data_IF_567640549746
#
_entry.id   IF_567640549746
#
_cell.length_a   1.000
_cell.length_b   1.000
_cell.length_c   1.000
_cell.angle_alpha   90.00
_cell.angle_beta   90.00
_cell.angle_gamma   90.00
#
_symmetry.space_group_name_H-M   'P 1'
#
loop_
_entity.id
_entity.type
_entity.pdbx_description
1 polymer ?
#
# COMPACT_ATOMS: atom_id res chain seq x y z
N UNK A 1 -14.29 6.26 -6.14
CA UNK A 1 -12.89 6.69 -5.63
C UNK A 1 -13.02 7.34 -4.54
N UNK A 2 -12.60 7.12 -3.36
CA UNK A 2 -12.97 7.95 -2.23
C UNK A 2 -11.52 8.68 -1.63
N UNK A 3 -11.97 9.46 -1.55
CA UNK A 3 -10.66 10.77 -0.77
C UNK A 3 -9.98 10.36 0.48
N UNK A 4 -8.82 10.03 0.66
CA UNK A 4 -8.22 10.07 2.30
C UNK A 4 -9.28 10.47 3.38
N UNK A 5 -9.27 12.19 3.34
CA UNK A 5 -10.18 12.53 3.81
C UNK A 5 -11.56 12.29 4.30
N UNK A 6 -12.18 11.43 3.64
CA UNK A 6 -13.44 10.55 4.02
C UNK A 6 -13.25 9.19 4.16
N UNK A 7 -12.09 8.79 4.54
CA UNK A 7 -11.76 7.21 4.31
C UNK A 7 -12.38 6.88 5.76
N UNK A 8 -11.85 7.53 6.90
CA UNK A 8 -13.16 7.18 8.71
C UNK A 8 -14.51 7.12 8.39
N UNK A 9 -15.22 7.83 7.33
CA UNK A 9 -16.17 8.19 7.46
C UNK A 9 -16.81 6.67 6.50
N UNK A 10 -16.00 6.37 5.56
CA UNK A 10 -16.50 5.13 4.84
C UNK A 10 -15.94 3.92 5.95
N UNK A 11 -15.48 3.98 6.67
CA UNK A 11 -15.07 2.57 7.28
C UNK A 11 -15.80 2.70 8.70
N UNK A 12 -15.88 3.65 9.17
CA UNK A 12 -16.70 3.58 10.82
C UNK A 12 -18.25 3.89 10.53
N UNK A 13 -18.80 4.75 10.12
CA UNK A 13 -20.26 4.44 8.80
C UNK A 13 -20.53 4.01 8.19
N UNK A 14 -20.09 3.73 6.91
CA UNK A 14 -20.71 3.12 5.36
C UNK A 14 -20.10 2.01 5.40
N UNK A 15 -19.23 1.04 6.48
CA UNK A 15 -19.20 -0.47 6.64
C UNK A 15 -18.31 -1.13 5.54
N UNK A 16 -17.39 -0.33 5.15
CA UNK A 16 -15.80 0.02 4.12
C UNK A 16 -14.85 -0.93 5.01
N UNK A 17 -14.35 -2.14 4.61
CA UNK A 17 -13.55 -3.30 5.23
C UNK A 17 -12.12 -2.56 4.11
N UNK A 18 -11.08 -2.21 4.87
CA UNK A 18 -9.92 -1.63 4.25
C UNK A 18 -9.12 -2.66 4.07
N UNK A 19 -8.74 -2.78 2.52
CA UNK A 19 -7.70 -3.79 1.84
C UNK A 19 -6.38 -2.87 1.72
N UNK A 20 -5.58 -3.32 2.34
CA UNK A 20 -4.10 -3.20 2.17
C UNK A 20 -3.72 -4.00 1.26
N UNK A 21 -3.60 -3.23 -0.07
CA UNK A 21 -2.63 -4.16 -1.41
C UNK A 21 -1.04 -4.17 -1.71
N UNK A 22 -0.32 -3.39 -0.68
CA UNK A 22 1.06 -3.11 -0.63
C UNK A 22 1.37 -4.26 -0.40
N UNK A 23 2.66 -3.93 -0.71
CA UNK A 23 4.11 -5.12 -0.47
C UNK A 23 4.24 -5.37 1.26
N UNK A 24 4.46 -6.30 1.77
CA UNK A 24 4.71 -6.53 3.56
C UNK A 24 6.02 -5.51 3.54
N UNK A 25 6.60 -5.16 2.90
CA UNK A 25 7.47 -3.93 3.41
C UNK A 25 7.42 -2.44 3.71
N UNK A 26 6.46 -1.94 2.94
CA UNK A 26 5.69 -0.98 3.11
C UNK A 26 4.68 -1.03 4.24
N UNK A 27 3.98 -1.83 4.53
CA UNK A 27 2.67 -2.29 5.37
C UNK A 27 3.26 -2.00 6.75
N UNK A 28 4.69 -2.97 6.89
CA UNK A 28 5.62 -2.98 8.11
C UNK A 28 5.91 -1.47 8.67
N UNK A 29 6.03 -0.50 7.84
CA UNK A 29 6.34 0.94 8.26
C UNK A 29 5.17 1.39 8.96
N UNK A 30 4.21 1.40 8.11
CA UNK A 30 3.15 2.06 8.83
C UNK A 30 1.57 1.72 8.32
N UNK A 31 0.68 1.14 9.00
CA UNK A 31 -1.06 0.36 8.35
C UNK A 31 -1.95 1.05 9.38
N UNK A 32 -3.29 0.84 8.76
CA UNK A 32 -4.24 1.47 9.05
C UNK A 32 -4.31 0.15 10.41
N UNK A 33 -4.83 0.72 11.60
CA UNK A 33 -5.56 -0.58 12.33
C UNK A 33 -6.46 -1.45 12.02
N UNK A 34 -6.49 -2.52 12.05
CA UNK A 34 -7.98 -3.41 11.50
C UNK A 34 -8.21 -3.82 10.13
N UNK A 35 -7.21 -3.18 9.35
CA UNK A 35 -7.40 -3.44 8.09
C UNK A 35 -6.74 -4.59 7.46
N UNK A 36 -7.07 -5.22 6.25
CA UNK A 36 -7.28 -6.22 6.25
C UNK A 36 -5.11 -6.67 5.06
N UNK A 37 -4.69 -7.50 4.87
CA UNK A 37 -3.65 -7.27 3.42
C UNK A 37 -3.95 -7.86 2.84
N UNK A 38 -3.25 -8.41 1.83
CA UNK A 38 -3.49 -9.28 0.66
C UNK A 38 -2.53 -8.50 -0.46
N UNK A 39 -0.90 -8.74 -0.46
CA UNK A 39 -0.35 -8.21 -1.01
C UNK A 39 -0.78 -8.04 -2.68
N UNK A 40 -0.94 -7.43 -3.88
CA UNK A 40 -0.69 -7.61 -4.99
C UNK A 40 0.36 -7.72 -5.62
N UNK A 41 1.45 -7.36 -5.48
CA UNK A 41 2.87 -7.36 -5.63
C UNK A 41 3.61 -8.03 -4.55
N UNK A 42 4.48 -9.01 -4.76
CA UNK A 42 5.73 -9.77 -3.99
C UNK A 42 6.95 -9.49 -4.43
N UNK A 43 7.50 -9.77 -3.57
CA UNK A 43 9.16 -9.89 -3.86
C UNK A 43 9.48 -11.28 -4.91
N UNK A 44 10.28 -10.60 -6.18
CA UNK A 44 10.81 -11.67 -7.23
C UNK A 44 12.21 -12.04 -6.89
N UNK A 45 12.14 -13.40 -6.39
CA UNK A 45 12.91 -14.41 -5.91
C UNK A 45 13.70 -15.11 -7.20
N UNK A 46 13.44 -15.13 -8.17
CA UNK A 46 13.85 -15.41 -9.56
C UNK A 46 15.04 -15.47 -9.34
N UNK A 47 15.95 -15.98 -10.00
CA UNK A 47 17.63 -15.93 -10.11
C UNK A 47 18.21 -16.78 -11.45
N UNK A 48 16.97 -16.72 -12.38
CA UNK A 48 17.46 -16.38 -13.41
C UNK A 48 17.89 -15.59 -14.05
N UNK A 49 18.92 -15.86 -15.42
CA UNK A 49 20.05 -14.59 -15.84
C UNK A 49 19.10 -13.84 -16.42
N UNK A 50 18.07 -13.54 -16.83
CA UNK A 50 17.19 -12.37 -16.99
C UNK A 50 17.15 -11.31 -15.88
N UNK A 51 16.55 -11.97 -14.84
CA UNK A 51 16.26 -11.82 -13.29
C UNK A 51 17.67 -11.14 -13.04
N UNK A 52 18.38 -11.40 -12.85
CA UNK A 52 19.80 -10.88 -12.65
C UNK A 52 20.16 -9.58 -13.35
N UNK A 53 19.67 -9.56 -14.26
CA UNK A 53 20.13 -8.37 -15.30
C UNK A 53 19.20 -7.34 -14.81
N UNK A 54 17.77 -7.64 -14.54
CA UNK A 54 16.68 -6.57 -14.31
C UNK A 54 17.41 -6.04 -12.69
N UNK A 55 17.94 -7.00 -11.96
CA UNK A 55 18.13 -6.98 -10.75
C UNK A 55 19.61 -5.77 -10.71
N UNK A 56 20.50 -6.20 -11.81
CA UNK A 56 21.11 -5.00 -11.50
C UNK A 56 20.87 -3.32 -12.27
N UNK A 57 19.82 -3.40 -13.02
CA UNK A 57 19.16 -2.19 -13.49
C UNK A 57 18.33 -1.55 -12.42
N UNK A 58 17.63 -2.21 -11.82
CA UNK A 58 16.37 -2.34 -10.74
C UNK A 58 17.42 -1.75 -9.10
N UNK A 59 18.16 -2.54 -9.07
CA UNK A 59 19.26 -2.60 -8.34
C UNK A 59 19.91 -0.99 -7.61
N UNK A 60 20.12 -0.54 -8.32
CA UNK A 60 20.28 0.54 -7.93
C UNK A 60 19.12 1.32 -7.92
N UNK A 61 18.30 1.42 -8.80
CA UNK A 61 16.97 2.68 -8.70
C UNK A 61 16.30 1.68 -7.22
N UNK A 62 16.08 0.44 -6.81
CA UNK A 62 15.76 0.00 -5.55
C UNK A 62 16.67 0.37 -4.14
N UNK A 63 17.92 0.56 -4.32
CA UNK A 63 19.10 0.81 -3.42
C UNK A 63 18.21 2.68 -3.22
N UNK A 64 17.98 3.40 -3.98
CA UNK A 64 17.66 4.66 -3.68
C UNK A 64 16.56 4.77 -3.61
N UNK A 65 15.24 4.06 -3.91
CA UNK A 65 14.19 4.49 -3.54
C UNK A 65 13.76 3.16 -2.40
N UNK A 66 14.00 2.59 -2.30
CA UNK A 66 13.56 1.38 -1.23
C UNK A 66 12.55 0.11 -1.88
N UNK A 67 12.63 0.28 -2.89
CA UNK A 67 11.85 -0.72 -4.17
C UNK A 67 12.81 -1.65 -4.52
N UNK A 68 11.90 -3.35 -4.23
CA UNK A 68 12.06 -4.74 -4.78
C UNK A 68 12.41 -5.17 -6.06
N UNK A 69 12.16 -5.07 -6.71
CA UNK A 69 11.97 -6.23 -7.56
C UNK A 69 10.61 -7.13 -7.14
N UNK A 70 9.64 -6.68 -8.09
CA UNK A 70 8.23 -7.22 -7.73
C UNK A 70 7.74 -8.02 -8.64
N UNK A 71 7.32 -9.19 -8.56
CA UNK A 71 6.01 -9.59 -9.31
C UNK A 71 4.88 -9.89 -8.92
N UNK A 72 3.64 -10.33 -9.91
CA UNK A 72 2.47 -10.34 -9.34
C UNK A 72 2.13 -11.72 -8.71
N UNK A 73 1.10 -11.20 -7.73
CA UNK A 73 1.06 -12.46 -6.47
C UNK A 73 0.16 -13.39 -7.03
N UNK A 74 0.19 -14.83 -7.40
CA UNK A 74 -0.38 -15.50 -8.29
C UNK A 74 -1.83 -16.50 -7.38
N UNK A 75 -1.11 -15.89 -5.88
CA UNK A 75 -2.66 -16.21 -4.87
C UNK A 75 -3.50 -14.98 -4.28
N UNK A 76 -3.00 -14.23 -5.19
CA UNK A 76 -3.87 -12.77 -4.49
C UNK A 76 -5.51 -13.08 -4.68
N UNK A 77 -6.32 -13.64 -5.41
CA UNK A 77 -7.40 -13.48 -5.56
C UNK A 77 -7.81 -15.10 -4.23
N UNK A 78 -7.26 -16.05 -4.14
CA UNK A 78 -7.42 -16.96 -2.83
C UNK A 78 -7.06 -16.45 -1.80
N UNK A 79 -6.36 -15.41 -1.69
CA UNK A 79 -6.20 -15.17 -0.66
C UNK A 79 -7.09 -14.07 -0.11
N UNK A 80 -7.48 -12.82 -1.26
CA UNK A 80 -8.84 -12.21 -0.38
C UNK A 80 -10.00 -13.04 -0.25
N UNK A 81 -10.77 -13.95 -0.87
CA UNK A 81 -11.53 -14.85 -1.24
C UNK A 81 -11.89 -15.39 0.57
N UNK A 82 -9.80 -16.30 0.97
CA UNK A 82 -10.31 -16.89 2.38
C UNK A 82 -10.36 -15.71 3.40
N UNK A 83 -9.84 -14.57 3.23
CA UNK A 83 -10.00 -13.22 4.29
C UNK A 83 -11.84 -12.72 4.23
N UNK A 84 -11.95 -12.41 3.16
CA UNK A 84 -13.39 -12.53 2.69
C UNK A 84 -14.43 -12.78 1.64
N UNK A 85 -14.63 -13.83 2.25
CA UNK A 85 -15.77 -14.55 1.40
C UNK A 85 -16.83 -14.10 0.62
N UNK A 86 -17.60 -12.83 1.39
CA UNK A 86 -18.48 -12.41 1.04
C UNK A 86 -18.06 -11.36 -0.32
N UNK A 87 -19.04 -11.55 -1.33
CA UNK A 87 -18.38 -10.91 -2.85
C UNK A 87 -19.21 -9.24 -2.51
N UNK A 88 -20.10 -9.39 -1.70
CA UNK A 88 -21.14 -7.99 -1.33
C UNK A 88 -20.29 -7.50 -0.53
N UNK A 89 -19.48 -7.74 0.48
CA UNK A 89 -18.50 -6.67 1.39
C UNK A 89 -17.85 -5.68 0.71
N UNK A 90 -18.36 -4.67 1.01
CA UNK A 90 -17.80 -3.21 0.93
C UNK A 90 -16.21 -2.80 0.61
N UNK A 91 -15.41 -2.91 0.25
CA UNK A 91 -14.20 -3.04 0.34
C UNK A 91 -13.39 -1.70 -0.17
N UNK A 92 -12.82 -1.11 0.56
CA UNK A 92 -11.87 0.30 0.17
C UNK A 92 -10.55 -0.12 -0.32
N UNK A 93 -9.79 -0.25 -1.09
CA UNK A 93 -8.95 -1.06 -1.78
C UNK A 93 -7.93 0.12 -1.32
N UNK A 94 -6.63 -0.09 -1.18
CA UNK A 94 -5.70 0.95 -0.73
C UNK A 94 -4.31 0.45 -0.96
N UNK A 95 -3.10 1.59 -1.69
CA UNK A 95 -2.29 1.36 -1.63
C UNK A 95 -1.15 2.52 -1.58
N UNK A 96 0.26 2.73 -2.02
CA UNK A 96 0.67 3.89 -2.17
C UNK A 96 0.43 4.52 -3.00
N UNK A 97 0.49 4.32 -3.85
CA UNK A 97 -0.11 5.95 -5.03
C UNK A 97 -2.00 5.78 -5.75
N UNK A 98 -2.25 4.64 -5.74
CA UNK A 98 -3.36 4.55 -6.48
C UNK A 98 -3.38 3.56 -7.49
N UNK A 99 -1.93 3.17 -8.02
CA UNK A 99 -2.07 2.59 -9.15
C UNK A 99 -2.27 0.73 -8.99
N UNK A 100 -1.57 0.43 -8.33
CA UNK A 100 -1.49 -0.88 -7.19
C UNK A 100 -3.12 -1.33 -7.14
N UNK A 101 -3.88 -0.56 -6.52
CA UNK A 101 -5.08 -0.61 -5.99
C UNK A 101 -5.98 -0.86 -7.22
N UNK A 102 -5.73 -0.05 -8.02
CA UNK A 102 -6.33 -0.53 -9.77
C UNK A 102 -6.16 -1.56 -10.44
N UNK A 103 -5.15 -2.31 -10.12
CA UNK A 103 -5.10 -3.66 -10.49
C UNK A 103 -5.87 -4.55 -9.56
N UNK A 104 -5.42 -4.46 -8.20
CA UNK A 104 -6.94 -5.28 -7.66
C UNK A 104 -7.90 -5.02 -7.53
N UNK A 105 -8.30 -3.48 -7.62
CA UNK A 105 -9.73 -3.69 -7.43
C UNK A 105 -10.35 -4.14 -8.89
N UNK A 106 -9.41 -4.17 -10.26
CA UNK A 106 -9.58 -5.01 -11.59
C UNK A 106 -9.84 -6.30 -11.44
N UNK A 107 -9.32 -7.20 -11.23
CA UNK A 107 -8.87 -8.34 -10.23
C UNK A 107 -10.20 -8.80 -9.53
N UNK A 108 -10.66 -8.10 -8.87
CA UNK A 108 -11.37 -8.23 -7.30
C UNK A 108 -12.99 -8.52 -8.22
N UNK A 109 -13.14 -7.18 -9.27
CA UNK A 109 -14.07 -6.85 -10.08
C UNK A 109 -14.22 -8.35 -10.69
N UNK A 110 -13.60 -8.44 -11.54
CA UNK A 110 -13.54 -9.90 -12.32
C UNK A 110 -14.20 -10.93 -11.55
N UNK A 111 -13.81 -11.59 -10.35
CA UNK A 111 -13.98 -12.33 -9.50
C UNK A 111 -15.44 -12.24 -8.66
N UNK A 112 -15.92 -11.64 -9.07
CA UNK A 112 -17.42 -10.84 -8.48
C UNK A 112 -17.46 -10.24 -7.46
N UNK A 113 -16.71 -9.63 -7.09
CA UNK A 113 -16.97 -7.91 -5.97
C UNK A 113 -17.63 -7.12 -6.24
N UNK A 114 -18.72 -6.59 -5.56
CA UNK A 114 -19.88 -5.42 -6.48
C UNK A 114 -19.35 -4.45 -5.74
N UNK A 115 -19.22 -4.49 -4.33
CA UNK A 115 -18.72 -3.10 -3.85
C UNK A 115 -17.45 -2.83 -3.04
N UNK A 116 -16.81 -2.42 -4.54
CA UNK A 116 -15.61 -1.70 -4.27
C UNK A 116 -14.89 -0.39 -4.43
N UNK A 117 -14.50 0.51 -3.38
CA UNK A 117 -13.74 1.74 -3.02
C UNK A 117 -12.33 1.48 -3.56
N UNK A 118 -12.12 2.74 -4.35
CA UNK A 118 -10.49 2.84 -4.44
C UNK A 118 -9.88 3.99 -3.62
N UNK A 119 -8.87 3.77 -2.67
CA UNK A 119 -8.69 5.22 -2.14
C UNK A 119 -7.89 5.89 -3.00
N UNK A 120 -8.26 7.07 -3.24
CA UNK A 120 -7.52 8.05 -4.30
C UNK A 120 -6.09 8.71 -3.82
N UNK A 121 -5.43 8.59 -4.52
CA UNK A 121 -3.89 8.40 -4.79
C UNK A 121 -3.28 8.09 -3.40
N UNK A 122 -3.94 6.83 -2.98
CA UNK A 122 -3.09 6.37 -2.16
C UNK A 122 -2.87 6.61 -0.62
N UNK A 123 -2.38 5.74 0.14
CA UNK A 123 -1.86 5.90 1.57
C UNK A 123 -0.87 7.59 1.39
N UNK A 124 -0.11 7.77 0.50
CA UNK A 124 0.91 8.88 0.05
C UNK A 124 -0.19 10.58 0.17
N UNK A 125 -1.45 10.50 -0.26
CA UNK A 125 -2.08 11.33 0.43
C UNK A 125 -3.01 11.76 1.54
N UNK A 126 -2.71 10.76 2.38
CA UNK A 126 -3.06 10.28 3.99
C UNK A 126 -2.40 11.75 4.84
N UNK A 127 -3.41 12.21 5.69
CA UNK A 127 -2.96 13.17 6.81
C UNK A 127 -3.29 12.37 8.18
N UNK A 128 -3.02 13.08 9.17
CA UNK A 128 -2.94 12.41 10.70
C UNK A 128 -3.96 12.22 10.89
N UNK A 129 -5.33 12.34 10.23
CA UNK A 129 -6.73 12.26 10.94
C UNK A 129 -7.65 11.04 9.88
N UNK A 130 -6.86 11.18 8.68
CA UNK A 130 -7.76 10.60 7.42
C UNK A 130 -8.41 8.72 8.18
N UNK A 131 -7.49 8.23 8.32
CA UNK A 131 -7.49 7.28 9.33
C UNK A 131 -8.00 6.71 10.87
N UNK A 132 -9.14 6.35 11.25
CA UNK A 132 -8.91 5.43 12.78
C UNK A 132 -8.13 5.52 13.48
N UNK A 133 -7.38 4.69 13.29
CA UNK A 133 -6.12 4.38 14.27
C UNK A 133 -5.06 4.03 12.94
N UNK A 134 -3.89 4.55 13.45
CA UNK A 134 -2.30 4.19 12.61
C UNK A 134 -1.54 3.24 13.50
N UNK A 135 -0.67 2.54 12.91
CA UNK A 135 0.25 1.25 13.64
C UNK A 135 0.86 1.37 12.98
N UNK A 136 2.85 1.70 13.49
CA UNK A 136 3.69 1.90 12.93
C UNK A 136 4.63 2.68 13.53
N UNK A 137 5.91 2.58 12.90
CA UNK A 137 6.58 3.98 13.49
C UNK A 137 6.78 5.53 12.60
N UNK A 138 6.13 4.84 11.49
CA UNK A 138 6.57 6.10 9.94
C UNK A 138 4.98 6.38 10.00
N UNK A 139 4.74 7.19 9.37
CA UNK A 139 3.82 7.93 9.25
C UNK A 139 3.08 6.76 7.62
N UNK A 140 1.31 6.86 7.19
CA UNK A 140 1.00 6.61 5.77
C UNK A 140 1.77 6.93 4.84
N UNK A 141 1.47 8.46 4.86
CA UNK A 141 2.15 9.12 3.76
C UNK A 141 3.54 8.94 3.36
N UNK A 142 4.38 8.50 4.63
CA UNK A 142 6.08 8.31 4.04
C UNK A 142 6.25 6.63 3.92
N UNK A 143 5.28 5.54 3.87
CA UNK A 143 5.26 4.32 4.41
C UNK A 143 6.42 3.55 2.81
N UNK A 144 5.84 4.78 1.84
CA UNK A 144 6.35 3.95 0.71
C UNK A 144 7.47 4.74 0.30
N UNK A 145 8.32 5.93 0.88
CA UNK A 145 9.68 5.76 0.83
C UNK A 145 10.81 5.07 1.33
N UNK A 146 11.46 4.07 0.63
CA UNK A 146 12.32 3.86 1.39
C UNK A 146 14.30 4.04 0.47
N UNK A 147 14.84 3.42 0.95
CA UNK A 147 16.52 3.39 0.19
C UNK A 147 16.82 4.55 1.08
N UNK A 148 17.72 5.06 0.20
CA UNK A 148 18.57 6.33 0.12
C UNK A 148 17.65 7.30 0.64
N UNK A 149 16.43 7.51 -0.18
CA UNK A 149 15.56 8.31 0.08
C UNK A 149 14.82 8.68 1.34
N UNK A 150 14.54 7.53 1.72
CA UNK A 150 14.45 7.36 3.46
C UNK A 150 15.27 8.22 4.33
N UNK A 151 16.27 7.99 4.12
CA UNK A 151 17.50 9.24 4.55
C UNK A 151 17.34 10.64 4.33
N UNK A 152 16.94 10.82 3.32
CA UNK A 152 16.96 12.15 2.89
C UNK A 152 15.67 12.53 3.49
N UNK A 153 14.74 12.09 3.54
CA UNK A 153 12.84 12.32 4.22
C UNK A 153 13.44 12.46 5.46
N UNK A 154 14.59 11.68 6.58
CA UNK A 154 14.68 11.89 7.74
C UNK A 154 15.54 13.02 7.70
N UNK A 155 16.45 13.68 7.06
CA UNK A 155 17.09 14.96 7.19
C UNK A 155 16.18 15.91 7.03
N UNK A 156 15.44 15.71 6.22
CA UNK A 156 14.20 16.77 5.49
C UNK A 156 13.81 17.18 6.72
N UNK A 157 12.92 16.02 7.50
CA UNK A 157 11.94 16.34 8.61
C UNK A 157 12.20 17.12 10.05
N UNK A 158 13.98 16.57 10.30
CA UNK A 158 14.90 16.94 11.32
C UNK A 158 15.06 18.26 10.92
N UNK A 159 15.24 18.88 9.86
CA UNK A 159 15.93 20.17 9.58
C UNK A 159 14.51 21.44 9.96
N UNK A 160 13.72 20.66 9.97
CA UNK A 160 12.05 21.36 9.56
C UNK A 160 11.79 21.44 11.39
N UNK A 161 11.93 20.45 11.44
CA UNK A 161 11.67 20.55 13.51
C UNK A 161 12.49 21.26 14.17
N UNK A 162 13.96 21.61 13.13
CA UNK A 162 14.90 22.90 13.93
C UNK A 162 14.68 24.34 14.04
N UNK A 163 13.95 24.53 12.42
CA UNK A 163 13.29 25.94 11.94
C UNK A 163 12.33 26.30 12.82
N UNK A 164 11.18 25.19 13.42
CA UNK A 164 9.99 25.69 14.08
C UNK A 164 10.17 25.86 15.89
N UNK A 165 11.41 25.81 16.00
CA UNK A 165 12.00 26.01 17.25
C UNK A 165 12.28 27.39 17.56
#
# INVERSE_FOLDING_TARGET
PIWPKDASTAINSEGFVLLDVRPTWEREKARVTGSLHVPIFVEDKDNSPITLLKWVHFGYIGLWTGQYLTTVNSEFLSQVENAIPGKDTKLLVACGEGLRSMTAVSKLYNEGYKNLGLLAGGFNRSKDNDFPEVEGKEKLQHATVGGVSYLFLQLLIFLQAGESN
#
